data_IF_699877336060
#
_entry.id   IF_699877336060
#
_cell.length_a   1.000
_cell.length_b   1.000
_cell.length_c   1.000
_cell.angle_alpha   90.00
_cell.angle_beta   90.00
_cell.angle_gamma   90.00
#
_symmetry.space_group_name_H-M   'P 1'
#
loop_
_entity.id
_entity.type
_entity.pdbx_description
1 polymer ?
#
# COMPACT_ATOMS: atom_id res chain seq x y z
N UNK A 1 16.50 3.53 -4.70
CA UNK A 1 16.09 2.46 -4.30
C UNK A 1 14.93 2.82 -3.05
N UNK A 2 14.35 1.98 -2.71
CA UNK A 2 13.15 2.26 -1.64
C UNK A 2 12.89 2.30 -0.35
N UNK A 3 13.40 3.08 0.63
CA UNK A 3 13.59 3.04 1.89
C UNK A 3 12.47 2.99 2.29
N UNK A 4 12.59 1.52 2.88
CA UNK A 4 11.17 0.82 3.92
C UNK A 4 11.15 0.94 5.01
N UNK A 5 10.38 1.55 5.69
CA UNK A 5 10.04 1.24 7.11
C UNK A 5 10.42 0.98 7.90
N UNK A 6 10.12 0.41 9.09
CA UNK A 6 10.27 -0.98 9.61
C UNK A 6 8.89 -1.79 10.07
N UNK A 7 7.48 -1.03 9.77
CA UNK A 7 5.94 -1.35 9.28
C UNK A 7 6.09 -1.93 7.94
N UNK A 8 6.90 -2.17 6.96
CA UNK A 8 6.93 -2.84 5.70
C UNK A 8 5.93 -1.76 4.59
N UNK A 9 5.72 -0.76 5.19
CA UNK A 9 5.49 0.48 4.14
C UNK A 9 7.07 1.04 3.55
N UNK A 10 7.02 2.24 2.70
CA UNK A 10 7.39 3.25 2.06
C UNK A 10 6.91 4.50 1.42
N UNK A 11 7.31 5.55 1.97
CA UNK A 11 7.36 6.53 0.68
C UNK A 11 7.49 5.93 -0.85
N UNK A 12 7.21 6.73 -2.29
CA UNK A 12 7.71 7.02 -3.27
C UNK A 12 7.45 5.59 -3.94
N UNK A 13 7.07 4.99 -3.73
CA UNK A 13 6.76 3.73 -4.07
C UNK A 13 5.31 3.12 -4.52
N UNK A 14 5.15 2.20 -5.55
CA UNK A 14 3.90 1.50 -6.08
C UNK A 14 4.63 0.05 -6.12
N UNK A 15 3.16 -0.66 -6.87
CA UNK A 15 3.25 -2.39 -6.55
C UNK A 15 2.51 -2.06 -8.48
N UNK A 16 2.97 -3.09 -9.70
CA UNK A 16 2.26 -2.77 -10.78
C UNK A 16 0.79 -3.88 -10.74
N UNK A 17 -0.49 -3.52 -10.76
CA UNK A 17 -1.76 -4.11 -11.07
C UNK A 17 -2.01 -4.76 -9.74
N UNK A 18 -2.85 -5.75 -10.07
CA UNK A 18 -3.62 -6.49 -8.90
C UNK A 18 -4.23 -5.75 -8.16
N UNK A 19 -5.14 -4.85 -8.79
CA UNK A 19 -5.93 -4.18 -7.62
C UNK A 19 -7.47 -4.99 -7.53
N UNK A 20 -7.39 -4.80 -6.27
CA UNK A 20 -8.78 -6.24 -5.71
C UNK A 20 -10.12 -4.58 -5.33
N UNK A 21 -9.80 -3.18 -4.73
CA UNK A 21 -10.56 -2.20 -4.85
C UNK A 21 -9.81 -1.72 -4.34
N UNK A 22 -10.65 -0.28 -4.34
CA UNK A 22 -10.33 1.06 -3.86
C UNK A 22 -11.23 1.81 -2.98
N UNK A 23 -10.57 2.60 -2.13
CA UNK A 23 -11.41 3.23 -1.29
C UNK A 23 -11.07 4.64 -1.17
N UNK A 24 -11.47 5.88 -0.69
CA UNK A 24 -10.86 7.28 -0.68
C UNK A 24 -10.63 7.32 0.93
N UNK A 25 -9.22 7.18 1.12
CA UNK A 25 -9.11 7.18 2.91
C UNK A 25 -7.51 8.14 3.05
N UNK A 26 -6.95 8.76 3.69
CA UNK A 26 -5.54 9.38 4.06
C UNK A 26 -4.81 8.10 3.92
N UNK A 27 -3.14 8.20 3.22
CA UNK A 27 -2.31 7.37 3.21
C UNK A 27 -1.82 6.77 4.04
N UNK A 28 -1.92 7.13 5.67
CA UNK A 28 -1.74 6.78 6.84
C UNK A 28 -2.58 5.24 7.09
N UNK A 29 -4.01 5.53 6.48
CA UNK A 29 -4.79 4.52 7.02
C UNK A 29 -5.06 3.57 5.72
N UNK A 30 -4.52 3.58 4.73
CA UNK A 30 -4.29 3.04 3.43
C UNK A 30 -3.68 0.96 4.31
N UNK A 31 -2.58 0.91 4.63
CA UNK A 31 -2.29 -0.15 5.27
C UNK A 31 -3.18 -1.07 6.12
N UNK A 32 -3.73 0.07 7.08
CA UNK A 32 -4.95 -0.68 8.07
C UNK A 32 -6.31 -0.96 7.24
N UNK A 33 -6.44 -0.51 6.06
CA UNK A 33 -7.65 -0.95 5.25
C UNK A 33 -7.66 -1.99 4.41
N UNK A 34 -6.20 -2.14 4.20
CA UNK A 34 -5.34 -3.46 3.00
C UNK A 34 -5.72 -4.68 4.19
N UNK A 35 -5.32 -4.35 5.63
CA UNK A 35 -5.26 -5.80 6.32
C UNK A 35 -6.82 -6.07 7.05
N UNK A 36 -8.12 -4.96 6.92
CA UNK A 36 -9.14 -5.04 7.30
C UNK A 36 -9.92 -6.17 6.01
N UNK A 37 -9.51 -5.87 4.96
CA UNK A 37 -9.62 -6.85 3.45
C UNK A 37 -9.59 -7.92 3.16
N UNK A 38 -10.50 -8.49 3.17
CA UNK A 38 -10.32 -10.02 2.70
C UNK A 38 -9.26 -10.48 1.57
N UNK A 39 -8.26 -11.15 2.00
CA UNK A 39 -7.23 -11.24 0.46
C UNK A 39 -6.68 -10.04 -0.03
N UNK A 40 -6.55 -8.70 0.87
CA UNK A 40 -5.89 -7.49 0.17
C UNK A 40 -3.91 -8.44 1.05
N UNK A 41 -3.42 -8.16 0.27
CA UNK A 41 -2.03 -8.41 0.44
C UNK A 41 -0.93 -7.41 0.19
N UNK A 42 -1.00 -6.37 -0.17
CA UNK A 42 -0.09 -5.21 -0.52
C UNK A 42 -1.29 -4.18 -0.69
N UNK A 43 -0.92 -2.50 -1.08
CA UNK A 43 -1.20 -1.64 -1.02
C UNK A 43 -0.51 -0.43 -1.42
N UNK A 44 -1.46 0.26 -2.58
CA UNK A 44 -0.46 1.65 -2.97
C UNK A 44 -1.78 2.73 -2.90
N UNK A 45 -1.28 3.66 -2.05
CA UNK A 45 -1.81 4.76 -2.10
C UNK A 45 -1.18 6.28 -2.60
N UNK A 46 -2.02 6.79 -3.80
CA UNK A 46 -1.86 8.06 -4.21
C UNK A 46 -2.95 9.09 -3.99
N UNK A 47 -2.63 10.51 -4.87
CA UNK A 47 -3.32 11.29 -4.49
C UNK A 47 -4.47 11.24 -5.13
N UNK A 48 -5.07 10.97 -5.86
CA UNK A 48 -6.30 10.38 -7.19
C UNK A 48 -7.52 10.70 -6.24
N UNK A 49 -8.22 11.14 -6.55
CA UNK A 49 -9.24 12.22 -5.88
C UNK A 49 -9.37 12.21 -4.68
N UNK A 50 -8.10 13.16 -4.07
CA UNK A 50 -7.89 13.80 -2.91
C UNK A 50 -7.60 12.62 -1.97
N UNK A 51 -7.07 11.59 -2.76
CA UNK A 51 -6.07 10.35 -1.59
C UNK A 51 -6.95 9.37 -1.59
N UNK A 52 -6.87 8.38 -2.27
CA UNK A 52 -7.19 6.83 -2.82
C UNK A 52 -5.94 6.02 -2.59
N UNK A 53 -6.79 5.15 -1.78
CA UNK A 53 -6.14 3.35 -1.40
C UNK A 53 -6.32 2.30 -2.32
N UNK A 54 -5.16 1.96 -3.49
CA UNK A 54 -5.64 0.74 -3.77
C UNK A 54 -5.51 -0.67 -3.10
N UNK A 55 -6.14 -1.09 -3.25
CA UNK A 55 -6.04 -2.19 -2.07
C UNK A 55 -5.63 -3.54 -3.35
N UNK A 56 -4.58 -4.87 -3.21
CA UNK A 56 -3.86 -5.13 -4.42
C UNK A 56 -3.81 -6.66 -3.31
N UNK A 57 -3.88 -7.86 -4.26
CA UNK A 57 -4.09 -9.22 -3.99
C UNK A 57 -2.70 -10.19 -4.80
N UNK A 58 -2.66 -11.14 -4.34
CA UNK A 58 -1.84 -12.21 -4.79
C UNK A 58 -0.33 -11.83 -3.96
N UNK A 59 0.22 -13.16 -4.55
CA UNK A 59 1.84 -13.11 -4.13
C UNK A 59 3.03 -12.25 -4.11
N UNK A 60 2.84 -10.98 -3.13
CA UNK A 60 4.00 -10.31 -3.54
C UNK A 60 5.51 -9.75 -2.39
N UNK A 61 6.31 -8.94 -2.65
CA UNK A 61 7.01 -8.88 -1.58
C UNK A 61 7.82 -7.63 -1.84
N UNK A 62 8.35 -7.21 -1.00
CA UNK A 62 9.19 -5.61 -1.25
C UNK A 62 9.97 -5.77 -2.17
N UNK A 63 10.31 -6.66 -2.75
CA UNK A 63 10.87 -6.47 -3.96
C UNK A 63 10.19 -6.78 -5.35
N UNK A 64 9.11 -6.62 -5.04
CA UNK A 64 8.27 -6.21 -6.60
C UNK A 64 8.02 -4.64 -6.49
N UNK A 65 8.18 -4.52 -5.39
CA UNK A 65 7.57 -2.60 -5.30
C UNK A 65 8.45 -1.95 -6.57
N UNK A 66 8.11 -1.02 -7.15
CA UNK A 66 9.27 0.19 -8.29
C UNK A 66 8.77 1.63 -6.94
N UNK A 67 10.14 2.49 -7.37
CA UNK A 67 9.91 3.60 -7.22
C UNK A 67 9.35 4.53 -7.63
N UNK A 68 8.64 5.48 -7.12
CA UNK A 68 8.23 6.53 -8.29
C UNK A 68 8.38 7.76 -7.84
N UNK A 69 8.19 8.91 -9.26
CA UNK A 69 8.96 10.71 -8.41
C UNK A 69 8.18 11.35 -7.70
N UNK A 70 7.06 10.36 -7.61
CA UNK A 70 6.14 10.96 -6.49
C UNK A 70 6.27 11.42 -4.70
N UNK A 71 6.75 12.58 -3.94
CA UNK A 71 7.04 12.00 -2.74
C UNK A 71 5.50 11.66 -1.92
N UNK A 72 4.52 11.70 -2.40
CA UNK A 72 3.43 11.61 -1.66
C UNK A 72 2.75 9.97 -1.85
N UNK A 73 2.93 9.50 -2.78
CA UNK A 73 2.96 7.66 -3.05
C UNK A 73 3.33 6.70 -1.66
N UNK A 74 2.66 6.19 -1.46
CA UNK A 74 2.73 5.02 -0.64
C UNK A 74 2.44 4.02 -0.49
N UNK A 75 3.17 2.99 -0.42
CA UNK A 75 3.15 1.60 -0.65
C UNK A 75 3.44 0.69 0.45
N UNK A 76 2.85 -0.54 0.51
CA UNK A 76 3.16 -1.74 1.64
C UNK A 76 2.86 -2.83 1.21
N UNK A 77 3.40 -4.01 2.09
CA UNK A 77 2.88 -5.44 2.19
C UNK A 77 2.44 -5.71 3.16
N UNK A 78 1.45 -6.62 3.29
CA UNK A 78 0.43 -6.92 4.97
C UNK A 78 1.71 -8.40 5.04
N UNK A 79 1.90 -8.20 5.92
CA UNK A 79 3.47 -9.68 6.50
C UNK A 79 2.19 -10.19 7.51
N UNK A 80 1.11 -9.72 7.56
CA UNK A 80 0.40 -9.97 8.76
C UNK A 80 -0.51 -9.15 8.93
N UNK A 81 -1.99 -9.26 9.26
CA UNK A 81 -2.88 -8.43 9.98
C UNK A 81 -1.96 -7.66 11.21
N UNK A 82 -1.56 -6.57 10.97
CA UNK A 82 -1.76 -5.73 12.21
C UNK A 82 -2.45 -5.04 12.85
N UNK A 83 -2.04 -5.49 14.24
CA UNK A 83 -3.35 -4.88 15.32
C UNK A 83 -3.35 -3.66 15.48
N UNK A 84 -4.54 -3.16 15.00
CA UNK A 84 -4.78 -1.60 15.30
C UNK A 84 -4.64 -1.01 16.43
N UNK A 85 -3.57 -0.69 17.15
CA UNK A 85 -3.60 -0.45 18.77
C UNK A 85 -4.20 1.31 18.28
#
# INVERSE_FOLDING_TARGET
VINWNGNDWAMSCDFYGNDLSNVRIPGEGCGGKCAETQGCTHFTWTQWNGGTCWMKKGSVSKANAFPTNDPHMVCGVISEPQPST
#
